data_IF_554382313927
#
_entry.id   IF_554382313927
#
_cell.length_a   1.000
_cell.length_b   1.000
_cell.length_c   1.000
_cell.angle_alpha   90.00
_cell.angle_beta   90.00
_cell.angle_gamma   90.00
#
_symmetry.space_group_name_H-M   'P 1'
#
loop_
_entity.id
_entity.type
_entity.pdbx_description
1 polymer ?
#
# COMPACT_ATOMS: atom_id res chain seq x y z
N UNK A 1 3.96 20.98 -28.28
CA UNK A 1 3.92 19.85 -28.20
C UNK A 1 2.76 19.08 -27.55
N UNK A 2 2.08 17.77 -28.73
CA UNK A 2 0.84 17.63 -28.34
C UNK A 2 1.52 15.89 -27.00
N UNK A 3 0.41 15.67 -26.23
CA UNK A 3 0.61 14.39 -25.28
C UNK A 3 0.96 12.91 -25.92
N UNK A 4 0.70 12.74 -26.83
CA UNK A 4 0.93 11.86 -27.66
C UNK A 4 2.30 11.92 -28.16
N UNK A 5 3.23 13.10 -28.22
CA UNK A 5 4.44 12.60 -28.70
C UNK A 5 5.58 12.56 -27.52
N UNK A 6 5.32 13.15 -26.32
CA UNK A 6 5.24 12.87 -25.16
C UNK A 6 5.59 11.61 -24.54
N UNK A 7 4.27 11.11 -25.00
CA UNK A 7 4.47 9.94 -24.18
C UNK A 7 5.06 8.43 -25.47
N UNK A 8 5.38 8.57 -26.11
CA UNK A 8 5.85 8.55 -28.00
C UNK A 8 7.78 8.42 -27.29
N UNK A 9 8.13 9.45 -26.73
CA UNK A 9 9.34 9.77 -25.94
C UNK A 9 9.53 9.19 -25.20
N UNK A 10 8.90 9.19 -24.04
CA UNK A 10 8.67 8.08 -22.75
C UNK A 10 8.74 7.03 -23.38
N UNK A 11 8.33 6.33 -23.73
CA UNK A 11 8.59 4.91 -24.33
C UNK A 11 9.79 4.23 -24.83
N UNK A 12 10.29 5.86 -25.28
CA UNK A 12 11.67 5.38 -26.09
C UNK A 12 12.74 5.48 -24.75
N UNK A 13 12.42 6.26 -23.55
CA UNK A 13 13.42 6.34 -22.58
C UNK A 13 13.45 4.98 -21.65
N UNK A 14 12.42 4.57 -21.64
CA UNK A 14 11.69 3.60 -20.81
C UNK A 14 12.45 2.46 -21.74
N UNK A 15 12.40 2.28 -22.76
CA UNK A 15 13.13 0.99 -23.21
C UNK A 15 14.82 1.09 -22.92
N UNK A 16 15.07 2.04 -22.66
CA UNK A 16 16.60 1.85 -22.18
C UNK A 16 16.66 1.66 -20.96
N UNK A 17 16.12 1.06 -19.81
CA UNK A 17 16.20 0.96 -18.53
C UNK A 17 16.41 -1.23 -19.21
N UNK A 18 16.94 -1.30 -17.94
CA UNK A 18 17.27 -2.80 -17.56
C UNK A 18 15.81 -3.15 -17.27
N UNK A 19 15.54 -4.20 -17.71
CA UNK A 19 14.34 -4.85 -17.46
C UNK A 19 14.15 -5.27 -15.66
N UNK A 20 12.81 -5.02 -15.32
CA UNK A 20 12.54 -5.02 -13.99
C UNK A 20 13.08 -6.24 -13.39
N UNK A 21 13.47 -6.54 -11.97
CA UNK A 21 13.92 -7.95 -11.24
C UNK A 21 12.42 -8.37 -11.33
N UNK A 22 13.10 -9.86 -12.08
CA UNK A 22 11.40 -10.89 -12.12
C UNK A 22 10.56 -11.00 -10.89
N UNK A 23 10.89 -10.77 -9.44
CA UNK A 23 10.78 -10.92 -8.08
C UNK A 23 9.69 -9.55 -8.14
N UNK A 24 10.26 -8.47 -8.46
CA UNK A 24 9.45 -7.54 -8.51
C UNK A 24 8.34 -7.50 -9.58
N UNK A 25 8.44 -7.76 -10.86
CA UNK A 25 7.05 -8.30 -11.46
C UNK A 25 6.28 -8.95 -10.95
N UNK A 26 6.95 -10.25 -10.37
CA UNK A 26 5.80 -11.20 -9.29
C UNK A 26 5.07 -10.82 -8.54
N UNK A 27 5.66 -9.33 -7.45
CA UNK A 27 4.83 -9.19 -6.46
C UNK A 27 3.94 -8.25 -6.81
N UNK A 28 4.34 -7.36 -7.52
CA UNK A 28 2.89 -6.34 -8.63
C UNK A 28 2.05 -7.27 -9.14
N UNK A 29 2.27 -8.71 -9.51
CA UNK A 29 1.20 -9.54 -9.96
C UNK A 29 0.18 -10.00 -8.47
N UNK A 30 0.82 -9.71 -7.48
CA UNK A 30 0.06 -10.81 -6.56
C UNK A 30 -0.84 -9.33 -6.04
N UNK A 31 -0.10 -7.91 -6.19
CA UNK A 31 -1.27 -7.28 -5.47
C UNK A 31 -2.45 -6.56 -5.78
N UNK A 32 -2.73 -6.81 -6.66
CA UNK A 32 -4.44 -6.32 -6.99
C UNK A 32 -4.96 -7.61 -6.08
N UNK A 33 -4.68 -8.66 -5.85
CA UNK A 33 -5.18 -9.99 -5.48
C UNK A 33 -5.20 -9.39 -3.43
N UNK A 34 -4.22 -9.25 -3.02
CA UNK A 34 -3.86 -9.03 -1.54
C UNK A 34 -4.64 -7.51 -1.58
N UNK A 35 -4.60 -6.75 -2.46
CA UNK A 35 -5.72 -5.31 -2.49
C UNK A 35 -6.85 -5.72 -1.80
N UNK A 36 -7.38 -6.43 -2.81
CA UNK A 36 -9.36 -6.92 -2.57
C UNK A 36 -9.56 -7.36 -1.38
N UNK A 37 -8.42 -8.04 -0.74
CA UNK A 37 -8.29 -8.77 0.71
C UNK A 37 -8.11 -7.55 1.96
N UNK A 38 -7.04 -6.73 1.75
CA UNK A 38 -7.22 -5.33 2.51
C UNK A 38 -8.44 -4.63 2.33
N UNK A 39 -9.14 -4.16 1.12
CA UNK A 39 -10.07 -3.45 0.96
C UNK A 39 -11.38 -3.94 1.28
N UNK A 40 -11.52 -5.24 1.77
CA UNK A 40 -13.24 -6.00 2.73
C UNK A 40 -12.48 -5.87 4.35
N UNK A 41 -11.29 -5.92 4.57
CA UNK A 41 -10.80 -5.70 6.39
C UNK A 41 -11.19 -3.82 6.16
N UNK A 42 -10.59 -2.87 5.28
CA UNK A 42 -10.86 -1.43 5.42
C UNK A 42 -12.41 -1.22 5.50
N UNK A 43 -13.16 -1.88 4.57
CA UNK A 43 -14.67 -1.44 4.60
C UNK A 43 -15.43 -1.86 5.76
N UNK A 44 -15.09 -3.27 6.54
CA UNK A 44 -15.55 -3.40 7.54
C UNK A 44 -15.16 -2.50 9.25
N UNK A 45 -13.94 -2.32 9.00
CA UNK A 45 -13.19 -1.10 9.99
C UNK A 45 -14.07 0.19 9.86
N UNK A 46 -14.24 0.59 8.62
CA UNK A 46 -15.49 1.47 8.78
C UNK A 46 -16.66 1.30 8.87
N UNK A 47 -17.22 0.66 8.75
CA UNK A 47 -18.85 -0.26 9.28
C UNK A 47 -19.45 -0.39 10.68
N UNK A 48 -17.72 -0.84 11.68
CA UNK A 48 -17.90 -1.41 12.53
C UNK A 48 -16.56 -0.80 13.99
N UNK A 49 -16.92 -0.01 14.58
CA UNK A 49 -16.14 1.02 15.33
C UNK A 49 -15.53 -0.03 16.22
N UNK A 50 -15.92 -0.87 17.33
CA UNK A 50 -15.40 -2.00 18.24
C UNK A 50 -14.06 -3.10 17.46
N UNK A 51 -15.07 -3.18 16.12
CA UNK A 51 -14.02 -4.08 14.83
C UNK A 51 -12.47 -2.84 14.65
N UNK A 52 -12.78 -2.07 14.42
CA UNK A 52 -11.55 -0.99 14.20
C UNK A 52 -10.66 -0.48 15.18
N UNK A 53 -11.54 -0.77 16.64
CA UNK A 53 -10.47 -0.53 17.80
C UNK A 53 -9.26 -1.74 17.89
N UNK A 54 -10.10 -2.87 18.28
CA UNK A 54 -9.34 -4.37 17.99
C UNK A 54 -8.46 -4.54 17.18
N UNK A 55 -8.49 -4.08 16.11
CA UNK A 55 -7.98 -4.02 15.08
C UNK A 55 -6.13 -3.57 14.95
N UNK A 56 -6.44 -1.76 15.82
CA UNK A 56 -5.66 -1.12 15.47
C UNK A 56 -4.47 -1.37 16.72
N UNK A 57 -5.53 -2.07 18.03
CA UNK A 57 -4.61 -2.17 19.34
C UNK A 57 -3.46 -3.59 18.99
N UNK A 58 -4.41 -3.99 18.04
CA UNK A 58 -3.25 -6.10 17.88
C UNK A 58 -2.29 -5.57 16.61
N UNK A 59 -2.56 -4.72 15.78
CA UNK A 59 -1.67 -4.33 15.26
C UNK A 59 -0.64 -3.47 15.72
N UNK A 60 -0.32 -2.90 17.05
CA UNK A 60 0.15 -1.76 17.42
C UNK A 60 1.12 -3.10 18.56
N UNK A 61 0.20 -3.88 19.24
CA UNK A 61 0.91 -4.47 19.67
C UNK A 61 2.12 -5.52 19.32
N UNK A 62 1.39 -5.97 18.05
CA UNK A 62 2.42 -6.90 17.13
C UNK A 62 3.99 -6.29 16.87
N UNK A 63 3.78 -4.56 16.24
CA UNK A 63 4.80 -4.12 16.43
C UNK A 63 5.47 -4.06 17.48
N UNK A 64 5.09 -3.67 18.20
CA UNK A 64 5.77 -3.69 19.84
C UNK A 64 6.78 -4.98 19.85
N UNK A 65 5.83 -6.18 19.41
CA UNK A 65 6.61 -7.24 19.98
C UNK A 65 7.78 -7.72 19.03
N UNK A 66 7.49 -7.49 17.64
CA UNK A 66 8.89 -7.51 16.86
C UNK A 66 10.12 -7.01 17.02
N UNK A 67 9.98 -5.63 18.01
CA UNK A 67 11.47 -4.79 18.33
C UNK A 67 11.55 -4.05 17.07
N UNK A 68 11.45 -4.27 15.64
CA UNK A 68 11.31 -3.09 14.75
C UNK A 68 10.57 -1.78 15.21
N UNK A 69 11.26 -0.69 15.14
CA UNK A 69 10.92 0.32 15.47
C UNK A 69 9.47 0.92 14.08
N UNK A 70 8.27 0.48 14.38
CA UNK A 70 7.25 0.65 13.03
C UNK A 70 7.89 2.24 12.66
N UNK A 71 8.19 1.99 11.45
CA UNK A 71 8.13 3.26 10.85
C UNK A 71 6.93 4.83 11.26
N UNK A 72 7.92 5.37 11.68
CA UNK A 72 7.26 6.70 11.59
C UNK A 72 6.46 7.14 11.04
N UNK A 73 6.77 7.10 9.77
CA UNK A 73 5.76 8.08 8.55
C UNK A 73 4.37 6.73 8.29
N UNK A 74 4.61 5.31 8.04
CA UNK A 74 3.55 3.99 8.14
C UNK A 74 2.98 4.30 9.75
N UNK A 75 2.82 5.17 10.54
CA UNK A 75 2.31 4.93 11.88
C UNK A 75 1.50 6.39 11.80
N UNK A 76 2.00 7.19 11.48
CA UNK A 76 1.43 8.27 11.38
C UNK A 76 0.03 8.54 9.39
N UNK A 77 0.98 7.68 8.78
CA UNK A 77 -0.63 7.81 7.42
C UNK A 77 -1.62 6.95 8.04
N UNK A 78 -1.52 5.45 9.01
CA UNK A 78 -2.44 4.83 9.16
C UNK A 78 -3.20 5.99 10.38
N UNK A 79 -2.81 6.60 11.17
CA UNK A 79 -3.49 7.89 11.61
C UNK A 79 -4.51 8.49 10.87
N UNK A 80 -3.84 9.66 10.00
CA UNK A 80 -4.68 10.25 9.15
C UNK A 80 -6.09 9.45 8.52
N UNK A 81 -5.64 8.37 7.88
CA UNK A 81 -6.76 7.96 7.01
C UNK A 81 -7.32 7.23 7.47
N UNK A 82 -7.06 6.51 9.34
CA UNK A 82 -8.44 6.23 10.05
C UNK A 82 -9.22 7.18 10.68
N UNK A 83 -8.39 8.54 11.11
CA UNK A 83 -9.58 9.31 11.26
C UNK A 83 -10.39 10.55 10.78
N UNK A 84 -9.72 10.46 9.24
CA UNK A 84 -11.03 10.77 8.17
C UNK A 84 -12.81 9.59 8.27
N UNK A 85 -12.72 8.72 9.05
CA UNK A 85 -13.99 8.43 8.61
C UNK A 85 -14.74 7.82 10.14
#
# INVERSE_FOLDING_TARGET
MTRSYEEERLGKLLRLLQPAPPSWVRAAQELPYARRTFDEIVARAEADLAFRQALIADLERSLALEGDKPDRRIVAELRERLSES
#
